data_IF_356839793500
#
_entry.id   IF_356839793500
#
_cell.length_a   1.000
_cell.length_b   1.000
_cell.length_c   1.000
_cell.angle_alpha   90.00
_cell.angle_beta   90.00
_cell.angle_gamma   90.00
#
_symmetry.space_group_name_H-M   'P 1'
#
loop_
_entity.id
_entity.type
_entity.pdbx_description
1 polymer ?
#
# COMPACT_ATOMS: atom_id res chain seq x y z
N UNK A 1 12.90 -49.47 1.59
CA UNK A 1 12.14 -47.92 1.02
C UNK A 1 11.98 -46.74 2.00
N UNK A 2 11.50 -47.03 3.58
CA UNK A 2 10.39 -46.26 4.09
C UNK A 2 11.78 -45.05 4.61
N UNK A 3 13.37 -45.68 4.78
CA UNK A 3 13.96 -44.63 5.22
C UNK A 3 14.76 -43.74 4.18
N UNK A 4 14.73 -43.80 2.86
CA UNK A 4 15.21 -43.12 1.82
C UNK A 4 14.34 -42.15 1.85
N UNK A 5 12.75 -42.55 1.76
CA UNK A 5 11.50 -41.57 1.68
C UNK A 5 11.80 -40.56 2.96
N UNK A 6 12.16 -40.80 4.20
CA UNK A 6 12.27 -39.80 5.07
C UNK A 6 13.43 -38.74 4.57
N UNK A 7 14.71 -39.47 4.43
CA UNK A 7 15.81 -38.63 4.28
C UNK A 7 15.58 -37.69 2.88
N UNK A 8 14.85 -37.41 2.14
CA UNK A 8 14.54 -36.66 0.97
C UNK A 8 13.55 -36.12 1.60
N UNK A 9 12.51 -36.29 2.44
CA UNK A 9 11.77 -35.12 3.12
C UNK A 9 12.24 -34.20 4.00
N UNK A 10 14.22 -34.72 4.69
CA UNK A 10 14.32 -34.07 6.02
C UNK A 10 15.23 -32.91 4.76
N UNK A 11 15.80 -33.29 3.66
CA UNK A 11 16.75 -32.47 2.68
C UNK A 11 15.88 -31.33 2.06
N UNK A 12 14.64 -31.53 1.60
CA UNK A 12 13.94 -30.55 1.16
C UNK A 12 13.07 -30.59 1.61
N UNK A 13 12.83 -30.24 3.35
CA UNK A 13 11.82 -29.17 4.10
C UNK A 13 12.73 -27.72 4.33
N UNK A 14 13.94 -27.83 4.43
CA UNK A 14 14.66 -26.25 4.41
C UNK A 14 14.94 -26.03 3.28
N UNK A 15 14.64 -26.26 1.89
CA UNK A 15 14.37 -25.83 0.68
C UNK A 15 12.88 -24.90 0.82
N UNK A 16 12.07 -26.01 1.27
CA UNK A 16 10.90 -25.41 1.64
C UNK A 16 10.81 -24.37 2.09
N UNK A 17 11.39 -24.20 3.65
CA UNK A 17 11.19 -23.30 4.41
C UNK A 17 12.52 -21.76 3.94
N UNK A 18 12.67 -22.23 3.27
CA UNK A 18 13.97 -21.07 3.13
C UNK A 18 13.70 -20.24 1.72
N UNK A 19 12.76 -21.24 0.81
CA UNK A 19 11.69 -20.38 -0.30
C UNK A 19 10.61 -19.22 0.37
N UNK A 20 10.29 -19.22 1.50
CA UNK A 20 9.24 -18.45 2.36
C UNK A 20 9.73 -17.02 2.40
N UNK A 21 11.31 -16.45 2.49
CA UNK A 21 11.97 -15.16 2.69
C UNK A 21 12.35 -14.68 1.32
N UNK A 22 11.45 -14.96 0.29
CA UNK A 22 11.58 -13.69 -0.79
C UNK A 22 11.16 -12.38 -0.46
N UNK A 23 12.67 -11.52 -0.25
CA UNK A 23 12.43 -10.19 0.23
C UNK A 23 11.73 -9.65 -0.76
N UNK A 24 10.39 -9.95 -0.74
CA UNK A 24 9.73 -9.00 -1.92
C UNK A 24 9.62 -7.44 -1.30
N UNK A 25 10.33 -6.52 -2.40
CA UNK A 25 10.32 -5.20 -1.79
C UNK A 25 8.39 -4.46 -1.87
N UNK A 26 7.99 -4.08 -1.09
CA UNK A 26 6.89 -3.78 -1.27
C UNK A 26 6.56 -2.95 -2.81
N UNK A 27 5.73 -3.13 -3.60
CA UNK A 27 4.99 -2.20 -4.89
C UNK A 27 3.63 -1.47 -4.31
N UNK A 28 3.39 -0.30 -4.91
CA UNK A 28 2.90 0.89 -4.86
C UNK A 28 2.73 0.93 -6.37
N UNK A 29 1.71 0.86 -6.45
CA UNK A 29 1.31 1.10 -8.17
C UNK A 29 -0.30 2.12 -8.07
N UNK A 30 0.11 3.30 -8.58
CA UNK A 30 -1.06 4.07 -8.70
C UNK A 30 -1.99 3.66 -10.06
N UNK A 31 -3.45 3.74 -10.40
CA UNK A 31 -3.86 4.31 -10.89
C UNK A 31 -4.93 5.38 -11.71
N UNK A 32 -5.03 6.02 -10.02
CA UNK A 32 -5.82 7.41 -10.16
C UNK A 32 -5.28 8.63 -9.00
N UNK A 33 -5.13 9.47 -9.44
CA UNK A 33 -4.19 10.52 -8.48
C UNK A 33 -5.02 11.94 -9.24
N UNK A 34 -5.58 12.39 -8.06
CA UNK A 34 -6.55 13.72 -8.61
C UNK A 34 -6.80 14.57 -6.69
N UNK A 35 -6.59 15.95 -7.33
CA UNK A 35 -6.37 16.83 -6.34
C UNK A 35 -7.90 17.64 -6.38
N UNK A 36 -9.01 17.47 -5.68
CA UNK A 36 -10.12 18.74 -5.89
C UNK A 36 -10.14 19.40 -4.55
N UNK A 37 -11.14 20.64 -5.08
CA UNK A 37 -11.61 21.46 -3.45
C UNK A 37 -13.16 20.86 -3.94
N UNK A 38 -13.50 21.25 -2.79
CA UNK A 38 -15.28 21.63 -2.16
C UNK A 38 -15.31 22.42 -1.23
N UNK A 39 -16.84 23.61 -1.51
CA UNK A 39 -17.06 24.42 -0.77
C UNK A 39 -18.07 24.04 0.01
N UNK A 40 -18.16 24.52 1.49
CA UNK A 40 -19.32 24.60 2.15
C UNK A 40 -19.97 26.02 2.81
N UNK A 41 -21.28 26.05 2.76
CA UNK A 41 -21.71 27.39 3.62
C UNK A 41 -22.02 27.20 4.75
N UNK A 42 -21.79 27.46 5.47
CA UNK A 42 -22.48 27.75 7.21
C UNK A 42 -22.77 28.96 7.48
N UNK A 43 -24.36 29.22 7.63
CA UNK A 43 -24.67 30.73 7.60
C UNK A 43 -23.81 31.43 6.67
N UNK A 44 -23.68 32.44 6.85
CA UNK A 44 -22.90 33.80 6.14
C UNK A 44 -21.36 33.55 6.04
N UNK A 45 -20.51 32.36 6.62
CA UNK A 45 -19.15 31.96 6.29
C UNK A 45 -19.47 30.75 4.84
N UNK A 46 -17.78 31.11 4.21
CA UNK A 46 -17.65 29.82 3.22
C UNK A 46 -16.44 29.22 3.60
N UNK A 47 -16.49 27.94 3.45
CA UNK A 47 -15.57 27.27 4.26
C UNK A 47 -15.13 25.99 3.01
N UNK A 48 -13.84 26.48 2.23
CA UNK A 48 -12.61 25.66 1.61
C UNK A 48 -12.05 24.34 2.20
N UNK A 49 -12.33 23.18 1.66
CA UNK A 49 -11.98 21.66 1.40
C UNK A 49 -11.14 21.15 0.63
N UNK A 50 -9.99 20.67 0.97
CA UNK A 50 -9.25 20.11 0.09
C UNK A 50 -8.72 18.50 0.15
N UNK A 51 -9.25 18.15 -1.21
CA UNK A 51 -9.58 16.86 -0.95
C UNK A 51 -8.32 15.45 -1.88
N UNK A 52 -7.78 14.65 -1.69
CA UNK A 52 -7.10 13.42 -2.33
C UNK A 52 -7.78 12.48 -2.90
N UNK A 53 -8.31 12.64 -4.19
CA UNK A 53 -8.43 11.24 -4.62
C UNK A 53 -7.25 10.11 -5.27
N UNK A 54 -7.40 8.71 -4.67
CA UNK A 54 -6.31 8.03 -5.02
C UNK A 54 -6.34 6.67 -5.10
N UNK A 55 -6.28 5.87 -6.49
CA UNK A 55 -6.49 4.72 -7.11
C UNK A 55 -5.31 3.98 -6.99
N UNK A 56 -5.71 2.72 -6.68
CA UNK A 56 -4.20 1.59 -6.78
C UNK A 56 -3.83 0.57 -6.03
N UNK A 57 -3.11 -0.17 -6.14
CA UNK A 57 -2.91 -1.54 -5.43
C UNK A 57 -1.22 -1.52 -4.81
N UNK A 58 -1.05 -2.40 -3.46
CA UNK A 58 -0.41 -2.26 -2.89
C UNK A 58 -0.08 -3.56 -2.39
N UNK A 59 1.48 -4.33 -2.79
CA UNK A 59 1.65 -5.71 -2.10
C UNK A 59 2.55 -5.76 -0.62
N UNK A 60 2.45 -4.09 -0.47
CA UNK A 60 2.74 -4.47 1.43
C UNK A 60 1.76 -3.77 2.21
N UNK A 61 1.71 -4.42 3.29
CA UNK A 61 0.81 -3.97 4.63
C UNK A 61 0.37 -2.80 4.97
N UNK A 62 0.60 -1.87 4.33
CA UNK A 62 0.34 -0.30 4.81
C UNK A 62 1.43 0.57 3.68
N UNK A 63 0.16 1.27 3.69
CA UNK A 63 0.29 2.51 2.65
C UNK A 63 0.76 4.06 3.35
N UNK A 64 0.82 4.63 3.52
CA UNK A 64 1.28 6.04 4.45
C UNK A 64 1.33 7.37 3.24
N UNK A 65 0.20 8.31 3.29
CA UNK A 65 0.03 9.56 1.99
C UNK A 65 0.72 10.73 2.91
N UNK A 66 1.64 11.37 2.41
CA UNK A 66 2.31 12.51 2.52
C UNK A 66 2.04 13.47 1.83
N UNK A 67 1.22 14.64 2.64
CA UNK A 67 0.56 15.52 1.46
C UNK A 67 1.24 16.84 2.20
N UNK A 68 1.44 17.88 1.39
CA UNK A 68 1.61 19.40 1.57
C UNK A 68 1.22 20.05 0.84
N UNK A 69 0.31 21.54 1.31
CA UNK A 69 -0.04 21.94 0.68
C UNK A 69 0.44 23.93 0.92
N UNK A 70 0.05 24.48 0.62
CA UNK A 70 0.83 26.24 0.73
C UNK A 70 -0.87 26.31 0.28
N UNK A 71 -1.63 27.08 1.30
CA UNK A 71 -2.68 27.42 1.38
C UNK A 71 -2.86 28.92 0.92
N UNK A 72 -3.00 28.99 -0.03
CA UNK A 72 -3.35 30.32 -1.12
C UNK A 72 -5.17 30.89 -1.00
N UNK A 73 -5.68 31.32 -0.05
CA UNK A 73 -7.34 31.90 0.13
C UNK A 73 -7.34 33.14 -0.74
N UNK A 74 -7.64 33.51 -2.32
CA UNK A 74 -7.52 34.39 -2.95
C UNK A 74 -9.11 34.64 -2.73
#
# INVERSE_FOLDING_TARGET
MKKLLVLILIISLPVFLLAGCLNNEPILSLSYVEWYTTTEIIGDLTFGYVHLNLSGSATGDKVTVITYGDGEID
#
